data_IF_769304103684
#
_entry.id   IF_769304103684
#
_cell.length_a   1.000
_cell.length_b   1.000
_cell.length_c   1.000
_cell.angle_alpha   90.00
_cell.angle_beta   90.00
_cell.angle_gamma   90.00
#
_symmetry.space_group_name_H-M   'P 1'
#
loop_
_entity.id
_entity.type
_entity.pdbx_description
1 polymer ?
#
# COMPACT_ATOMS: atom_id res chain seq x y z
N UNK A 1 19.31 50.54 30.20
CA UNK A 1 20.13 49.25 29.93
C UNK A 1 19.37 48.33 30.81
N UNK A 2 19.40 47.46 30.22
CA UNK A 2 18.78 47.12 28.29
C UNK A 2 17.37 46.01 28.88
N UNK A 3 16.70 45.64 28.30
CA UNK A 3 15.29 44.91 28.14
C UNK A 3 15.90 43.40 27.38
N UNK A 4 15.69 42.31 27.98
CA UNK A 4 16.24 41.16 27.41
C UNK A 4 14.80 40.80 26.60
N UNK A 5 14.97 40.80 25.16
CA UNK A 5 14.08 40.31 24.52
C UNK A 5 13.71 39.06 25.02
N UNK A 6 11.97 38.20 25.20
CA UNK A 6 11.89 37.00 25.56
C UNK A 6 11.98 36.38 24.05
N UNK A 7 12.85 35.50 23.99
CA UNK A 7 12.83 34.75 22.65
C UNK A 7 11.75 34.06 22.35
N UNK A 8 11.03 33.86 21.75
CA UNK A 8 9.62 33.02 21.34
C UNK A 8 10.49 31.57 20.89
N UNK A 9 10.40 30.41 21.77
CA UNK A 9 10.55 29.15 22.06
C UNK A 9 9.98 28.50 20.80
N UNK A 10 10.29 28.54 19.58
CA UNK A 10 9.60 27.81 18.44
C UNK A 10 9.66 26.06 19.14
N UNK A 11 9.14 25.40 19.36
CA UNK A 11 8.83 24.66 19.33
C UNK A 11 9.33 23.65 18.12
N UNK A 12 10.04 22.31 18.71
CA UNK A 12 10.11 21.29 17.42
C UNK A 12 8.88 21.41 16.35
N UNK A 13 9.60 21.86 15.43
CA UNK A 13 8.20 21.94 14.24
C UNK A 13 7.87 20.58 14.30
N UNK A 14 6.32 20.77 13.91
CA UNK A 14 5.04 19.47 14.23
C UNK A 14 5.24 18.38 13.00
N UNK A 15 5.60 17.34 13.28
CA UNK A 15 5.97 16.47 12.26
C UNK A 15 4.27 16.22 12.30
N UNK A 16 4.39 15.33 10.97
CA UNK A 16 2.94 15.64 10.26
C UNK A 16 2.54 13.78 11.28
N UNK A 17 1.50 13.35 11.16
CA UNK A 17 0.89 12.27 11.59
C UNK A 17 0.25 11.52 10.75
N UNK A 18 0.77 10.78 11.18
CA UNK A 18 0.33 9.46 9.82
C UNK A 18 -0.46 7.94 10.68
N UNK A 19 -0.68 7.33 9.67
CA UNK A 19 -1.06 5.88 10.08
C UNK A 19 -0.92 4.76 8.42
N UNK A 20 -0.34 3.83 9.41
CA UNK A 20 -0.62 2.77 8.25
C UNK A 20 -1.54 1.16 8.36
N UNK A 21 -2.15 0.67 7.86
CA UNK A 21 -2.41 -0.53 7.25
C UNK A 21 -1.55 -1.56 7.45
N UNK A 22 -1.85 -2.61 8.71
CA UNK A 22 -0.70 -4.14 8.80
C UNK A 22 -1.62 -4.64 8.30
N UNK A 23 -0.69 -6.34 8.20
CA UNK A 23 -1.36 -7.21 8.20
C UNK A 23 -1.59 -7.62 9.88
N UNK A 24 -2.28 -8.35 10.23
CA UNK A 24 -2.64 -9.31 11.25
C UNK A 24 -1.33 -9.88 12.02
N UNK A 25 -1.12 -9.33 13.17
CA UNK A 25 0.26 -10.05 13.31
C UNK A 25 1.54 -8.73 13.44
N UNK A 26 1.32 -8.05 11.86
CA UNK A 26 2.55 -7.02 11.63
C UNK A 26 2.83 -6.00 12.80
N UNK A 27 1.63 -5.30 13.33
CA UNK A 27 2.01 -3.87 13.98
C UNK A 27 2.74 -4.18 14.53
N UNK A 28 3.32 -4.85 15.51
CA UNK A 28 4.87 -5.33 16.04
C UNK A 28 6.11 -5.04 15.56
N UNK A 29 6.48 -5.20 14.47
CA UNK A 29 7.45 -5.24 13.47
C UNK A 29 7.15 -3.86 13.03
N UNK A 30 5.91 -3.24 12.44
CA UNK A 30 5.40 -1.92 11.40
C UNK A 30 6.16 -0.48 12.99
N UNK A 31 5.16 -0.88 14.27
CA UNK A 31 5.70 0.05 15.26
C UNK A 31 7.55 -0.18 15.70
N UNK A 32 8.41 -1.28 15.36
CA UNK A 32 9.83 -1.41 15.26
C UNK A 32 10.00 -0.30 14.42
N UNK A 33 9.92 -0.89 12.53
CA UNK A 33 10.53 -0.18 11.76
C UNK A 33 10.10 1.30 11.62
N UNK A 34 8.70 2.02 12.16
CA UNK A 34 8.68 3.45 12.12
C UNK A 34 9.19 4.22 12.96
N UNK A 35 9.78 3.49 14.13
CA UNK A 35 10.30 4.29 15.20
C UNK A 35 12.16 4.17 14.79
N UNK A 36 12.40 2.99 14.19
CA UNK A 36 14.06 2.92 13.71
C UNK A 36 14.33 3.82 12.14
N UNK A 37 13.23 3.47 11.28
CA UNK A 37 13.71 4.33 10.15
C UNK A 37 13.27 5.34 10.07
N UNK A 38 12.27 5.95 10.59
CA UNK A 38 11.61 7.17 10.83
C UNK A 38 11.62 8.45 11.51
N UNK A 39 12.47 7.86 12.50
CA UNK A 39 12.43 8.29 14.10
C UNK A 39 11.18 8.75 14.76
N UNK A 40 9.94 7.91 14.33
CA UNK A 40 8.68 8.48 14.88
C UNK A 40 8.13 8.63 16.25
N UNK A 41 7.49 9.46 16.49
CA UNK A 41 7.01 9.76 17.90
C UNK A 41 5.83 9.07 18.12
N UNK A 42 4.58 9.22 19.41
CA UNK A 42 3.30 8.95 19.64
C UNK A 42 3.07 7.19 18.55
N UNK A 43 3.61 7.03 18.88
CA UNK A 43 3.51 5.48 17.98
C UNK A 43 2.56 4.83 18.87
N UNK A 44 1.12 4.50 18.46
CA UNK A 44 0.65 3.80 19.36
C UNK A 44 -0.21 2.22 17.90
N UNK A 45 -0.84 1.58 18.56
CA UNK A 45 -1.54 0.86 17.57
C UNK A 45 -2.72 0.52 17.87
N UNK A 46 -3.72 -0.08 17.48
CA UNK A 46 -5.08 -0.90 17.14
C UNK A 46 -5.06 -2.05 16.00
N UNK A 47 -5.88 -2.84 16.30
CA UNK A 47 -6.00 -4.12 15.35
C UNK A 47 -5.91 -3.89 13.82
N UNK A 48 -4.73 -4.48 13.29
CA UNK A 48 -4.91 -4.01 11.62
C UNK A 48 -4.10 -2.73 11.26
N UNK A 49 -3.72 -1.38 12.37
CA UNK A 49 -2.95 -0.16 11.76
C UNK A 49 -2.33 0.39 13.12
N UNK A 50 -1.55 0.99 12.43
CA UNK A 50 -0.09 1.55 13.37
C UNK A 50 -0.22 2.93 13.03
N UNK A 51 -0.28 3.93 13.95
CA UNK A 51 -0.28 5.51 14.16
C UNK A 51 0.84 6.19 14.71
N UNK A 52 1.34 7.40 13.70
CA UNK A 52 2.96 7.72 13.99
C UNK A 52 3.27 8.93 13.92
N UNK A 53 4.32 9.69 14.38
CA UNK A 53 4.25 11.46 14.05
C UNK A 53 5.97 11.29 13.43
N UNK A 54 5.80 12.03 11.94
CA UNK A 54 7.78 12.28 11.76
C UNK A 54 7.36 13.38 10.71
N UNK A 55 9.02 13.87 10.59
CA UNK A 55 9.02 15.05 9.70
C UNK A 55 9.71 14.17 8.41
N UNK A 56 9.96 12.68 8.63
CA UNK A 56 10.71 12.32 7.51
C UNK A 56 9.99 12.69 5.74
N UNK A 57 10.65 12.05 5.10
CA UNK A 57 10.27 12.55 3.71
C UNK A 57 9.72 11.64 3.31
N UNK A 58 8.78 11.41 2.14
CA UNK A 58 8.28 10.63 0.98
C UNK A 58 9.26 9.56 0.74
N UNK A 59 9.94 9.55 0.78
CA UNK A 59 11.40 8.73 0.01
C UNK A 59 11.74 8.02 1.02
N UNK A 60 11.70 8.50 2.48
CA UNK A 60 11.75 7.27 3.96
C UNK A 60 10.49 6.62 3.80
N UNK A 61 9.40 7.41 3.92
CA UNK A 61 8.02 6.60 3.75
C UNK A 61 8.04 5.69 2.85
N UNK A 62 8.10 5.53 2.05
CA UNK A 62 7.50 4.93 0.58
C UNK A 62 8.93 3.48 0.71
N UNK A 63 9.99 3.54 1.67
CA UNK A 63 10.99 2.29 2.08
C UNK A 63 10.10 1.53 2.89
N UNK A 64 9.33 2.21 3.74
CA UNK A 64 8.40 1.25 4.58
C UNK A 64 8.00 -0.87 3.85
N UNK A 65 8.70 -1.18 4.99
CA UNK A 65 8.27 -2.69 4.49
C UNK A 65 7.54 -3.95 5.08
N UNK A 66 6.98 -3.22 5.84
CA UNK A 66 5.96 -4.12 6.89
C UNK A 66 4.62 -3.56 6.92
N UNK A 67 4.56 -2.39 6.58
CA UNK A 67 2.93 -1.32 5.55
C UNK A 67 2.59 -1.65 4.56
N UNK A 68 1.28 -1.89 4.64
CA UNK A 68 0.35 -2.24 3.64
C UNK A 68 -0.08 -1.02 2.82
N UNK A 69 -0.27 -0.10 3.56
CA UNK A 69 -0.83 1.19 2.92
C UNK A 69 -0.70 1.79 3.92
N UNK A 70 -0.25 3.45 3.62
CA UNK A 70 0.33 4.89 4.26
C UNK A 70 -0.89 5.81 4.01
N UNK A 71 -1.08 6.28 5.03
CA UNK A 71 -2.47 7.32 5.58
C UNK A 71 -1.97 8.54 5.50
N UNK A 72 -2.09 10.10 5.06
CA UNK A 72 -1.64 11.07 6.02
C UNK A 72 -3.10 10.98 7.47
N UNK A 73 -3.14 11.17 8.47
CA UNK A 73 -4.35 10.94 9.51
C UNK A 73 -4.78 12.60 9.41
N UNK A 74 -6.14 12.51 8.86
CA UNK A 74 -6.98 13.73 9.72
C UNK A 74 -7.64 13.47 10.39
N UNK A 75 -8.09 12.78 11.15
CA UNK A 75 -8.64 12.54 12.05
C UNK A 75 -9.01 11.33 12.79
N UNK A 76 -8.91 10.93 14.06
CA UNK A 76 -9.15 9.53 14.86
C UNK A 76 -9.93 10.06 15.45
N UNK A 77 -10.93 9.00 15.99
CA UNK A 77 -12.36 9.14 17.29
C UNK A 77 -12.38 7.91 17.76
N UNK A 78 -13.40 8.08 18.65
CA UNK A 78 -14.14 6.96 19.29
C UNK A 78 -15.28 6.25 18.18
N UNK A 79 -15.41 5.26 18.16
CA UNK A 79 -16.40 4.66 18.02
C UNK A 79 -17.88 5.25 17.95
N UNK A 80 -18.73 4.92 16.58
CA UNK A 80 -20.16 5.74 17.07
C UNK A 80 -21.22 4.39 18.17
N UNK A 81 -21.79 4.86 18.87
CA UNK A 81 -22.57 4.20 19.87
C UNK A 81 -23.62 3.69 18.89
N UNK A 82 -23.80 2.07 18.27
CA UNK A 82 -25.05 1.89 17.03
C UNK A 82 -25.84 0.88 18.07
N UNK A 83 -25.62 0.29 19.46
CA UNK A 83 -26.88 -0.41 19.89
C UNK A 83 -28.03 0.39 20.59
N UNK A 84 -28.23 1.19 20.83
CA UNK A 84 -29.02 2.43 21.45
C UNK A 84 -29.50 3.52 20.45
N UNK A 85 -29.40 3.39 19.01
CA UNK A 85 -29.11 4.78 18.39
C UNK A 85 -30.02 4.99 16.88
N UNK A 86 -30.54 5.41 16.53
CA UNK A 86 -31.68 5.18 15.42
C UNK A 86 -30.16 6.14 14.28
N UNK A 87 -30.75 4.87 13.07
CA UNK A 87 -30.05 5.50 11.88
C UNK A 87 -29.90 6.64 11.22
N UNK A 88 -30.26 7.62 11.60
CA UNK A 88 -30.52 9.26 11.41
C UNK A 88 -29.37 10.06 12.51
N UNK A 89 -29.56 9.18 13.72
CA UNK A 89 -28.63 9.74 14.61
C UNK A 89 -26.85 9.83 14.16
N UNK A 90 -26.67 8.30 13.78
CA UNK A 90 -25.09 7.50 13.26
C UNK A 90 -24.97 8.61 11.95
N UNK A 91 -26.43 9.02 11.38
CA UNK A 91 -25.54 9.88 10.45
C UNK A 91 -25.44 11.37 10.46
N UNK A 92 -25.36 11.91 11.78
CA UNK A 92 -25.52 13.77 12.14
C UNK A 92 -23.95 13.27 12.47
N UNK A 93 -23.52 12.25 13.39
CA UNK A 93 -22.39 11.82 14.15
C UNK A 93 -21.66 11.74 12.85
N UNK A 94 -21.72 11.29 11.79
CA UNK A 94 -20.74 10.94 10.51
C UNK A 94 -20.78 12.38 9.48
N UNK A 95 -21.92 12.98 9.69
CA UNK A 95 -21.52 14.62 9.50
C UNK A 95 -20.29 15.90 10.36
N UNK A 96 -20.73 15.41 11.84
CA UNK A 96 -19.83 15.71 12.33
C UNK A 96 -18.34 15.21 12.80
N UNK A 97 -17.79 14.28 11.93
CA UNK A 97 -16.62 13.81 11.41
C UNK A 97 -16.22 15.13 10.67
N UNK A 98 -17.06 16.03 9.73
CA UNK A 98 -16.31 16.75 9.27
C UNK A 98 -16.20 17.99 9.41
N UNK A 99 -17.58 18.43 10.22
CA UNK A 99 -18.41 19.60 10.01
C UNK A 99 -17.61 20.16 11.49
N UNK A 100 -17.36 19.42 12.45
CA UNK A 100 -16.72 19.92 13.90
C UNK A 100 -15.76 20.47 14.19
N UNK A 101 -14.68 20.05 12.91
CA UNK A 101 -13.34 20.73 13.20
C UNK A 101 -12.99 20.98 11.56
N UNK A 102 -13.12 22.07 10.54
CA UNK A 102 -12.83 21.82 9.42
C UNK A 102 -11.28 22.54 9.56
N UNK A 103 -10.44 22.85 10.55
CA UNK A 103 -9.37 23.14 10.89
C UNK A 103 -8.31 22.21 10.14
N UNK A 104 -8.92 21.03 10.99
CA UNK A 104 -8.14 19.94 10.88
C UNK A 104 -7.69 19.49 9.49
N UNK A 105 -8.79 19.06 8.59
CA UNK A 105 -9.16 19.11 6.90
C UNK A 105 -8.37 19.73 6.68
N UNK A 106 -8.47 21.25 6.72
CA UNK A 106 -7.73 22.05 5.50
C UNK A 106 -5.97 22.46 5.99
N UNK A 107 -5.60 21.79 7.04
CA UNK A 107 -4.66 21.71 7.21
C UNK A 107 -3.82 20.69 6.76
N UNK A 108 -5.05 19.25 7.00
CA UNK A 108 -4.05 18.26 6.43
C UNK A 108 -3.89 18.35 4.75
N UNK A 109 -5.32 18.88 4.16
CA UNK A 109 -4.95 19.10 2.92
C UNK A 109 -3.48 19.96 2.60
N UNK A 110 -3.07 21.16 3.49
CA UNK A 110 -2.37 21.70 3.09
C UNK A 110 -1.00 20.76 2.94
N UNK A 111 -0.67 20.04 4.41
CA UNK A 111 0.20 19.04 4.43
C UNK A 111 0.37 17.99 2.87
N UNK A 112 -0.75 17.35 2.68
CA UNK A 112 -1.00 16.82 1.53
C UNK A 112 -0.14 17.26 0.35
N UNK A 113 -0.99 18.84 -0.38
CA UNK A 113 -0.54 19.29 -1.09
C UNK A 113 1.40 19.58 -1.03
N UNK A 114 1.87 20.13 -0.12
CA UNK A 114 3.34 20.36 0.10
C UNK A 114 3.80 18.98 -0.37
N UNK A 115 3.58 17.86 0.51
CA UNK A 115 3.99 16.86 0.23
C UNK A 115 4.24 15.89 -1.38
N UNK A 116 3.18 16.13 -2.10
CA UNK A 116 3.03 16.19 -4.15
C UNK A 116 4.07 17.26 -4.45
N UNK A 117 4.60 18.46 -3.97
CA UNK A 117 4.81 19.29 -4.87
C UNK A 117 6.58 19.22 -5.03
N UNK A 118 6.79 18.42 -3.11
CA UNK A 118 8.13 18.04 -2.93
C UNK A 118 8.86 16.67 -3.55
N UNK A 119 7.26 15.38 -4.16
CA UNK A 119 7.73 14.94 -5.16
C UNK A 119 8.01 15.07 -6.21
N UNK A 120 7.37 16.67 -6.87
CA UNK A 120 7.41 16.67 -8.23
C UNK A 120 8.71 17.44 -8.61
N UNK A 121 9.10 18.23 -7.23
CA UNK A 121 10.03 18.82 -7.19
C UNK A 121 11.53 17.93 -7.47
N UNK A 122 11.61 16.58 -6.63
CA UNK A 122 12.53 16.12 -6.45
C UNK A 122 12.78 14.87 -8.18
N UNK A 123 11.48 14.80 -8.28
CA UNK A 123 11.34 13.74 -9.56
C UNK A 123 11.98 14.81 -11.12
N UNK A 124 11.67 16.40 -10.97
CA UNK A 124 12.48 16.96 -11.84
C UNK A 124 14.06 17.31 -11.74
N UNK A 125 14.56 17.49 -10.51
CA UNK A 125 15.82 17.22 -9.87
C UNK A 125 16.47 16.22 -10.68
N UNK A 126 15.80 14.75 -9.86
CA UNK A 126 16.70 13.31 -10.64
C UNK A 126 16.59 13.43 -12.09
N UNK A 127 15.55 13.92 -13.01
CA UNK A 127 15.75 13.71 -14.30
C UNK A 127 17.16 15.08 -14.88
N UNK A 128 17.02 15.87 -14.14
CA UNK A 128 17.72 16.76 -14.66
C UNK A 128 19.84 16.31 -14.26
N UNK A 129 19.70 15.41 -13.23
CA UNK A 129 21.10 14.80 -12.88
C UNK A 129 21.44 13.90 -13.83
N UNK A 130 20.80 13.03 -14.69
CA UNK A 130 20.93 12.33 -15.27
C UNK A 130 21.49 12.75 -16.87
N UNK A 131 22.50 12.78 -17.12
CA UNK A 131 23.48 13.20 -17.92
C UNK A 131 22.96 12.64 -19.18
N UNK A 132 22.29 13.66 -20.92
CA UNK A 132 21.86 12.75 -21.65
C UNK A 132 22.86 12.39 -23.17
N UNK A 133 23.21 10.93 -22.56
CA UNK A 133 24.14 10.11 -23.65
C UNK A 133 23.43 9.75 -24.69
N UNK A 134 23.09 10.15 -25.73
CA UNK A 134 22.52 10.13 -27.02
C UNK A 134 22.27 7.97 -27.19
N UNK A 135 21.37 7.86 -26.76
CA UNK A 135 20.94 6.46 -27.49
C UNK A 135 19.40 6.35 -27.91
N UNK A 136 19.56 5.72 -29.18
CA UNK A 136 18.48 6.43 -29.90
C UNK A 136 16.73 5.84 -28.91
N UNK A 137 15.91 6.41 -29.79
CA UNK A 137 14.66 6.59 -29.36
C UNK A 137 13.72 5.15 -29.90
N UNK A 138 14.01 4.12 -29.48
CA UNK A 138 13.52 2.47 -29.21
C UNK A 138 11.34 2.61 -28.91
N UNK A 139 11.03 2.95 -29.56
CA UNK A 139 9.26 2.66 -28.95
C UNK A 139 8.72 1.40 -27.84
N UNK A 140 9.14 1.98 -26.87
CA UNK A 140 8.73 1.32 -25.13
C UNK A 140 7.51 1.94 -24.99
N UNK A 141 7.81 2.89 -24.53
CA UNK A 141 7.02 3.97 -23.51
C UNK A 141 5.63 4.94 -23.29
N UNK A 142 4.85 4.41 -25.00
CA UNK A 142 4.19 4.72 -25.39
C UNK A 142 2.62 3.92 -25.28
N UNK A 143 3.02 2.61 -24.80
CA UNK A 143 2.06 1.16 -24.78
C UNK A 143 1.72 0.83 -23.89
N UNK A 144 2.65 1.71 -22.26
CA UNK A 144 1.70 1.79 -20.83
C UNK A 144 0.86 2.54 -20.84
N UNK A 145 0.21 3.53 -21.87
CA UNK A 145 -1.00 4.58 -21.49
C UNK A 145 -2.31 3.84 -21.98
N UNK A 146 -2.24 2.49 -23.02
CA UNK A 146 -3.25 2.25 -23.47
C UNK A 146 -4.04 0.39 -22.67
N UNK A 147 -2.64 -0.49 -22.40
CA UNK A 147 -2.93 -1.64 -22.38
C UNK A 147 -3.46 -2.13 -21.07
N UNK A 148 -3.52 -1.16 -19.83
CA UNK A 148 -4.21 -1.65 -18.05
C UNK A 148 -5.24 -0.92 -18.61
N UNK A 149 -6.42 -0.63 -19.35
CA UNK A 149 -7.61 -0.44 -19.17
C UNK A 149 -8.34 -1.63 -19.28
N UNK A 150 -8.05 -2.86 -20.59
CA UNK A 150 -8.26 -3.93 -21.11
C UNK A 150 -7.79 -4.84 -19.69
N UNK A 151 -7.09 -5.08 -18.86
CA UNK A 151 -6.74 -6.39 -18.12
C UNK A 151 -7.45 -6.22 -17.07
N UNK A 152 -8.45 -5.44 -16.59
CA UNK A 152 -9.16 -5.30 -15.50
C UNK A 152 -10.72 -5.44 -15.40
N UNK A 153 -11.10 -5.46 -17.18
CA UNK A 153 -12.82 -6.21 -17.15
C UNK A 153 -12.78 -7.50 -17.34
N UNK A 154 -11.40 -8.38 -17.43
CA UNK A 154 -11.72 -9.96 -17.41
C UNK A 154 -11.98 -10.32 -16.20
N UNK A 155 -11.40 -9.99 -15.30
CA UNK A 155 -11.19 -10.19 -13.71
C UNK A 155 -12.17 -10.26 -12.81
N UNK A 156 -13.38 -9.42 -13.19
CA UNK A 156 -15.18 -9.15 -12.65
C UNK A 156 -15.66 -10.01 -13.08
N UNK A 157 -15.51 -10.29 -14.50
CA UNK A 157 -17.38 -11.33 -14.69
C UNK A 157 -16.80 -12.65 -14.74
N UNK A 158 -15.46 -13.48 -14.60
CA UNK A 158 -15.61 -14.43 -14.02
C UNK A 158 -15.79 -15.08 -12.54
N UNK A 159 -16.26 -13.96 -11.73
CA UNK A 159 -16.56 -14.05 -10.35
C UNK A 159 -18.64 -14.23 -10.62
N UNK A 160 -19.35 -13.86 -10.97
CA UNK A 160 -20.66 -13.68 -11.31
C UNK A 160 -21.61 -14.27 -12.19
N UNK A 161 -20.85 -15.18 -12.36
CA UNK A 161 -21.01 -16.28 -13.36
C UNK A 161 -21.15 -17.16 -12.80
N UNK A 162 -22.01 -17.62 -11.54
CA UNK A 162 -22.87 -18.49 -10.65
C UNK A 162 -23.62 -17.71 -9.82
N UNK A 163 -24.85 -18.17 -10.33
CA UNK A 163 -26.48 -17.33 -9.43
C UNK A 163 -26.46 -16.59 -10.89
N UNK A 164 -27.84 -16.21 -10.79
CA UNK A 164 -29.09 -16.05 -11.79
C UNK A 164 -28.44 -16.59 -13.26
N UNK A 165 -29.31 -17.93 -13.32
CA UNK A 165 -30.24 -18.63 -14.23
C UNK A 165 -31.28 -18.41 -13.72
N UNK A 166 -32.31 -17.95 -14.16
CA UNK A 166 -33.99 -18.15 -13.95
C UNK A 166 -34.45 -16.54 -13.30
N UNK A 167 -34.45 -15.51 -13.30
CA UNK A 167 -35.98 -14.78 -13.94
C UNK A 167 -35.90 -13.67 -14.88
N UNK A 168 -37.18 -14.34 -15.98
CA UNK A 168 -37.73 -13.41 -16.74
C UNK A 168 -37.05 -12.24 -17.14
N UNK A 169 -37.14 -11.84 -18.81
CA UNK A 169 -37.69 -11.60 -19.67
C UNK A 169 -38.97 -10.59 -19.78
N UNK A 170 -38.52 -9.95 -20.95
CA UNK A 170 -39.49 -8.56 -20.95
C UNK A 170 -38.82 -7.17 -20.21
N UNK A 171 -39.22 -6.27 -20.47
CA UNK A 171 -39.20 -5.73 -22.41
C UNK A 171 -38.00 -5.00 -22.75
N UNK A 172 -37.72 -5.15 -24.54
CA UNK A 172 -37.12 -4.27 -25.17
C UNK A 172 -37.94 -2.89 -25.46
N UNK A 173 -37.04 -2.25 -26.33
CA UNK A 173 -37.58 -1.13 -27.78
C UNK A 173 -37.72 0.51 -27.06
N UNK A 174 -37.11 0.92 -27.40
CA UNK A 174 -37.20 2.02 -28.68
C UNK A 174 -38.02 3.21 -28.54
N UNK A 175 -37.75 4.11 -28.71
CA UNK A 175 -36.43 5.31 -29.78
C UNK A 175 -36.29 6.80 -29.68
N UNK A 176 -35.51 6.89 -30.81
CA UNK A 176 -35.57 8.57 -31.64
C UNK A 176 -35.50 9.72 -31.20
N UNK A 177 -34.56 10.22 -31.27
CA UNK A 177 -34.43 11.14 -32.33
C UNK A 177 -35.38 12.42 -32.18
N UNK A 178 -34.44 14.18 -32.51
CA UNK A 178 -33.77 14.02 -33.15
C UNK A 178 -33.39 15.75 -33.20
N UNK A 179 -32.04 16.22 -33.18
CA UNK A 179 -31.63 17.64 -33.44
C UNK A 179 -32.15 18.68 -33.14
N UNK A 180 -31.75 20.15 -33.15
CA UNK A 180 -30.77 20.91 -34.32
C UNK A 180 -29.74 22.10 -33.64
N UNK A 181 -28.87 22.23 -33.77
CA UNK A 181 -28.80 23.73 -34.04
C UNK A 181 -28.53 25.14 -33.47
N UNK A 182 -28.05 26.15 -33.59
CA UNK A 182 -26.21 26.57 -33.67
C UNK A 182 -26.41 28.14 -33.31
N UNK A 183 -25.02 28.39 -33.97
CA UNK A 183 -24.63 30.11 -33.16
C UNK A 183 -24.64 30.79 -32.15
N UNK A 184 -23.94 31.91 -32.06
CA UNK A 184 -22.39 32.09 -32.52
C UNK A 184 -21.93 33.36 -31.62
N UNK A 185 -20.36 33.01 -31.41
CA UNK A 185 -18.89 34.19 -31.26
C UNK A 185 -19.82 35.62 -31.06
N UNK A 186 -18.78 36.29 -30.32
CA UNK A 186 -17.58 37.05 -30.55
C UNK A 186 -16.66 37.47 -29.47
N UNK A 187 -15.27 37.50 -29.76
CA UNK A 187 -14.18 38.18 -28.42
C UNK A 187 -14.45 39.79 -28.46
N UNK A 188 -13.81 40.17 -27.46
CA UNK A 188 -12.52 41.16 -27.14
C UNK A 188 -11.62 41.04 -26.23
N UNK A 189 -10.59 41.82 -26.64
CA UNK A 189 -9.26 41.42 -25.43
C UNK A 189 -9.44 43.13 -25.03
N UNK A 190 -8.05 43.68 -24.27
CA UNK A 190 -7.40 42.95 -23.22
C UNK A 190 -7.30 43.49 -21.58
N UNK A 191 -6.38 42.68 -20.74
CA UNK A 191 -5.04 43.71 -19.72
C UNK A 191 -4.54 42.50 -19.10
N UNK A 192 -3.36 43.45 -18.67
CA UNK A 192 -2.10 42.60 -17.87
C UNK A 192 -2.20 42.84 -16.51
N UNK A 193 -2.55 42.34 -15.62
CA UNK A 193 -1.78 42.40 -14.43
C UNK A 193 -1.41 41.11 -13.38
N UNK A 194 -0.31 41.20 -13.00
CA UNK A 194 0.19 40.03 -12.24
C UNK A 194 -0.36 40.17 -10.82
N UNK A 195 -1.31 39.02 -10.64
CA UNK A 195 -2.30 38.19 -9.85
C UNK A 195 -1.31 37.47 -9.33
N UNK A 196 -0.48 38.48 -7.43
CA UNK A 196 -0.01 37.10 -7.33
C UNK A 196 -1.10 35.62 -6.33
N UNK A 197 -0.45 34.05 -6.77
CA UNK A 197 -1.23 32.81 -7.06
C UNK A 197 -1.78 32.53 -5.40
N UNK A 198 -2.67 33.22 -4.99
CA UNK A 198 -3.54 32.79 -3.82
C UNK A 198 -4.52 31.78 -4.74
N UNK A 199 -3.76 30.26 -4.76
CA UNK A 199 -4.62 29.32 -5.79
C UNK A 199 -5.62 28.96 -4.54
N UNK A 200 -7.24 29.25 -5.42
CA UNK A 200 -8.19 28.79 -5.12
C UNK A 200 -8.20 27.30 -4.31
N UNK A 201 -8.65 27.27 -3.09
CA UNK A 201 -9.44 25.90 -2.75
C UNK A 201 -10.64 25.28 -3.02
N UNK A 202 -11.35 25.89 -3.95
CA UNK A 202 -12.57 25.82 -4.75
C UNK A 202 -13.09 24.66 -5.86
N UNK A 203 -12.11 24.54 -6.48
CA UNK A 203 -11.60 23.73 -7.08
C UNK A 203 -11.32 22.02 -7.11
N UNK A 204 -11.00 21.66 -5.95
CA UNK A 204 -10.31 20.62 -5.21
C UNK A 204 -11.75 19.48 -5.89
N UNK A 205 -11.14 18.56 -6.66
CA UNK A 205 -11.85 17.47 -6.81
C UNK A 205 -11.51 16.24 -5.62
N UNK A 206 -12.77 15.59 -5.69
CA UNK A 206 -12.39 14.31 -4.18
C UNK A 206 -13.46 13.13 -4.91
N UNK A 207 -12.70 11.95 -4.09
CA UNK A 207 -13.78 10.56 -3.93
C UNK A 207 -13.12 10.62 -2.44
N UNK A 208 -14.84 9.84 -1.92
CA UNK A 208 -14.96 8.63 -0.37
C UNK A 208 -14.44 7.74 -0.97
N UNK A 209 -13.31 6.88 -0.32
CA UNK A 209 -13.56 5.52 0.11
C UNK A 209 -13.48 5.04 1.51
N UNK A 210 -14.73 4.56 1.83
CA UNK A 210 -15.44 4.27 2.93
C UNK A 210 -15.50 2.81 2.80
N UNK A 211 -14.80 2.49 4.33
CA UNK A 211 -14.74 1.04 5.04
C UNK A 211 -15.50 1.02 6.02
N UNK A 212 -16.79 0.06 6.47
CA UNK A 212 -17.66 -0.20 7.43
C UNK A 212 -16.85 -2.03 8.04
N UNK A 213 -17.21 -1.84 9.10
CA UNK A 213 -16.54 -3.57 9.90
C UNK A 213 -17.96 -3.21 11.51
N UNK A 214 -17.76 -4.32 11.91
CA UNK A 214 -18.64 -4.44 12.97
C UNK A 214 -20.14 -4.36 13.10
N UNK A 215 -20.84 -3.11 14.06
CA UNK A 215 -21.93 -3.15 13.97
C UNK A 215 -22.46 -2.39 13.02
N UNK A 216 -21.46 -1.12 12.73
CA UNK A 216 -21.37 -0.54 11.46
C UNK A 216 -21.85 -1.11 10.51
N UNK A 217 -21.04 -2.02 9.53
CA UNK A 217 -21.33 -2.61 8.73
C UNK A 217 -22.35 -3.22 8.65
N UNK A 218 -23.34 -4.01 9.69
CA UNK A 218 -24.09 -4.31 9.68
C UNK A 218 -25.69 -2.97 9.61
N UNK A 219 -25.63 -2.31 9.72
CA UNK A 219 -25.81 -1.18 9.57
C UNK A 219 -26.18 0.13 8.87
N UNK A 220 -24.85 0.16 7.73
CA UNK A 220 -24.71 1.05 6.49
C UNK A 220 -23.41 -0.13 5.44
N UNK A 221 -23.70 -0.02 4.33
CA UNK A 221 -23.21 0.16 3.49
C UNK A 221 -22.44 0.76 3.43
N UNK A 222 -20.95 0.65 2.60
CA UNK A 222 -19.45 1.43 2.46
C UNK A 222 -20.22 2.52 2.09
N UNK A 223 -21.25 2.47 0.51
CA UNK A 223 -21.17 3.28 -0.74
C UNK A 223 -21.99 4.97 0.70
N UNK A 224 -23.36 4.26 1.65
CA UNK A 224 -24.17 5.06 1.97
C UNK A 224 -23.16 5.94 2.92
N UNK A 225 -22.33 5.23 3.48
CA UNK A 225 -21.88 6.02 4.77
C UNK A 225 -20.71 6.78 3.81
N UNK A 226 -19.99 6.41 2.58
CA UNK A 226 -19.20 7.35 2.21
C UNK A 226 -19.76 8.77 1.08
N UNK A 227 -21.21 8.75 0.72
CA UNK A 227 -22.11 9.12 0.09
C UNK A 227 -23.14 10.36 1.17
N UNK A 228 -22.90 10.05 2.48
CA UNK A 228 -23.53 11.09 3.56
C UNK A 228 -21.89 11.92 3.82
N UNK A 229 -20.95 11.41 3.82
CA UNK A 229 -19.24 11.75 4.52
C UNK A 229 -19.10 13.13 2.98
N UNK A 230 -19.16 11.99 2.01
CA UNK A 230 -19.40 13.10 0.19
C UNK A 230 -19.68 14.30 0.45
N UNK A 231 -21.38 14.78 1.23
CA UNK A 231 -22.20 15.55 0.96
C UNK A 231 -21.78 16.18 2.11
N UNK A 232 -21.31 16.14 3.19
CA UNK A 232 -21.01 16.82 4.50
C UNK A 232 -19.44 17.69 3.43
N UNK A 233 -18.87 16.53 3.13
CA UNK A 233 -17.67 17.20 2.72
C UNK A 233 -17.68 18.48 1.36
N UNK A 234 -18.77 18.44 0.44
CA UNK A 234 -19.00 19.24 -0.18
C UNK A 234 -19.95 20.62 0.37
N UNK A 235 -20.79 20.31 1.53
CA UNK A 235 -21.63 21.47 1.75
C UNK A 235 -20.23 22.52 2.94
N UNK A 236 -19.25 21.77 3.41
CA UNK A 236 -18.26 22.36 4.67
C UNK A 236 -17.18 23.25 3.47
N UNK A 237 -16.72 22.28 1.95
CA UNK A 237 -15.94 23.22 1.94
C UNK A 237 -15.47 23.38 0.34
N UNK A 238 -17.43 23.10 -0.07
CA UNK A 238 -17.39 23.37 -1.76
C UNK A 238 -16.31 22.67 -2.93
N UNK A 239 -16.00 21.40 -2.24
CA UNK A 239 -15.62 20.68 -3.08
C UNK A 239 -16.18 19.92 -4.19
N UNK A 240 -15.43 19.48 -5.24
CA UNK A 240 -16.67 18.90 -6.09
C UNK A 240 -16.14 17.02 -5.99
N UNK A 241 -17.21 17.01 -6.18
CA UNK A 241 -17.12 15.22 -6.43
C UNK A 241 -16.35 14.10 -7.73
N UNK A 242 -15.74 13.40 -7.69
CA UNK A 242 -15.07 12.93 -8.93
C UNK A 242 -14.62 11.53 -8.50
N UNK A 243 -15.51 10.34 -8.83
CA UNK A 243 -15.43 9.06 -8.85
C UNK A 243 -14.24 8.37 -9.47
N UNK A 244 -14.45 9.09 -10.68
CA UNK A 244 -13.29 8.52 -11.78
C UNK A 244 -11.66 8.77 -11.52
N UNK A 245 -11.15 10.20 -11.68
CA UNK A 245 -10.72 10.53 -11.49
C UNK A 245 -10.23 12.10 -10.65
N UNK A 246 -10.15 11.46 -9.04
CA UNK A 246 -10.23 12.83 -8.41
C UNK A 246 -9.01 13.26 -8.03
N UNK A 247 -8.41 14.70 -7.59
CA UNK A 247 -7.52 15.02 -7.28
C UNK A 247 -6.91 14.29 -5.96
N UNK A 248 -8.01 14.22 -4.94
CA UNK A 248 -7.42 13.39 -3.63
C UNK A 248 -8.85 12.24 -3.31
N UNK A 249 -8.35 11.07 -2.75
CA UNK A 249 -9.00 10.19 -1.94
C UNK A 249 -9.21 10.51 -0.63
N UNK A 250 -10.02 10.49 0.08
CA UNK A 250 -10.61 10.36 1.22
C UNK A 250 -10.82 9.01 1.61
N UNK A 251 -10.08 8.63 2.44
CA UNK A 251 -10.18 7.36 3.01
C UNK A 251 -10.78 7.12 4.36
N UNK A 252 -12.08 6.67 4.61
CA UNK A 252 -12.23 6.64 6.19
C UNK A 252 -12.96 4.85 6.70
N UNK A 253 -12.34 4.78 7.75
CA UNK A 253 -12.51 3.48 8.49
C UNK A 253 -13.46 3.61 9.61
N UNK A 254 -14.77 3.30 9.49
CA UNK A 254 -15.99 3.21 10.67
C UNK A 254 -15.53 2.01 11.23
N UNK A 255 -15.80 1.86 12.59
CA UNK A 255 -16.13 0.46 13.40
C UNK A 255 -15.78 0.83 14.42
N UNK A 256 -16.42 -0.93 15.18
CA UNK A 256 -17.02 -1.03 16.64
C UNK A 256 -15.67 -0.16 17.56
N UNK A 257 -14.58 0.10 17.21
CA UNK A 257 -13.92 0.45 18.12
C UNK A 257 -12.67 1.60 17.50
N UNK A 258 -13.56 2.17 16.89
CA UNK A 258 -12.65 3.45 16.56
C UNK A 258 -13.10 3.97 15.04
N UNK A 259 -13.14 5.42 14.55
CA UNK A 259 -13.58 5.76 13.30
C UNK A 259 -11.88 6.54 13.31
N UNK A 260 -11.16 6.68 11.96
CA UNK A 260 -10.32 7.29 11.36
C UNK A 260 -10.75 7.32 10.00
N UNK A 261 -10.12 8.76 9.48
CA UNK A 261 -10.22 9.28 8.48
C UNK A 261 -8.42 9.81 8.35
N UNK A 262 -8.42 9.95 6.75
CA UNK A 262 -7.03 9.86 6.35
C UNK A 262 -6.70 9.93 4.80
N UNK A 263 -5.58 10.49 4.13
CA UNK A 263 -5.32 11.06 2.72
C UNK A 263 -4.21 9.60 2.50
N UNK A 264 -4.82 8.59 1.39
CA UNK A 264 -3.92 7.87 0.85
C UNK A 264 -2.40 8.68 0.54
N UNK A 265 -1.31 8.22 0.91
CA UNK A 265 -0.03 9.42 0.64
C UNK A 265 0.36 8.71 -0.84
N UNK A 266 0.34 7.44 -1.11
CA UNK A 266 0.39 6.96 -2.32
C UNK A 266 -0.34 6.29 -2.88
N UNK A 267 -1.19 6.17 -4.52
CA UNK A 267 -1.74 5.30 -5.17
C UNK A 267 -1.75 4.16 -5.00
N UNK A 268 -0.87 3.26 -5.29
CA UNK A 268 -0.47 1.67 -5.00
C UNK A 268 -0.24 1.67 -3.29
N UNK A 269 -0.29 0.54 -2.84
CA UNK A 269 -0.10 0.05 -1.46
C UNK A 269 1.53 -0.28 -1.51
N UNK A 270 1.79 0.08 -0.74
CA UNK A 270 3.52 -0.15 0.13
C UNK A 270 3.91 -1.63 0.23
N UNK A 271 2.86 -2.71 0.14
CA UNK A 271 3.31 -3.97 0.15
C UNK A 271 2.96 -4.36 -0.94
N UNK A 272 2.64 -3.51 -2.07
CA UNK A 272 2.67 -3.77 -4.40
C UNK A 272 4.11 -3.29 -4.15
N UNK A 273 5.10 -4.51 -4.52
CA UNK A 273 6.43 -3.82 -4.85
C UNK A 273 6.41 -3.58 -6.12
N UNK A 274 7.30 -2.62 -6.68
CA UNK A 274 7.73 -2.79 -8.08
C UNK A 274 8.46 -3.54 -8.90
N UNK A 275 9.44 -4.17 -8.22
CA UNK A 275 10.61 -5.21 -8.26
C UNK A 275 9.74 -6.51 -8.37
N UNK A 276 8.81 -7.18 -7.79
CA UNK A 276 8.43 -8.03 -7.91
C UNK A 276 7.01 -8.13 -9.37
N UNK A 277 7.59 -9.14 -10.43
CA UNK A 277 6.25 -9.37 -11.32
C UNK A 277 4.97 -10.10 -10.97
N UNK A 278 5.80 -11.31 -10.20
CA UNK A 278 4.85 -12.83 -10.28
C UNK A 278 4.45 -12.87 -8.38
N UNK A 279 3.49 -12.59 -8.21
CA UNK A 279 3.38 -12.66 -6.34
C UNK A 279 3.16 -13.68 -6.16
N UNK A 280 3.91 -14.21 -4.88
CA UNK A 280 4.07 -15.76 -4.17
C UNK A 280 3.50 -15.32 -2.64
N UNK A 281 4.55 -15.28 -1.78
CA UNK A 281 3.87 -14.86 -0.27
C UNK A 281 4.06 -13.29 -0.12
N UNK A 282 2.90 -13.08 0.96
CA UNK A 282 3.04 -11.90 1.00
C UNK A 282 4.19 -11.13 1.28
N UNK A 283 4.76 -9.88 0.47
CA UNK A 283 6.15 -9.16 0.24
C UNK A 283 5.97 -8.82 1.80
N UNK A 284 5.17 -7.99 2.81
CA UNK A 284 5.24 -7.46 4.38
C UNK A 284 5.47 -8.57 5.24
N UNK A 285 4.77 -10.28 4.89
CA UNK A 285 5.26 -11.32 5.78
C UNK A 285 6.47 -11.98 5.38
N UNK A 286 7.08 -11.83 4.21
CA UNK A 286 8.20 -12.17 3.81
C UNK A 286 9.44 -11.37 4.08
N UNK A 287 9.22 -10.18 4.73
CA UNK A 287 10.39 -9.44 5.20
C UNK A 287 10.32 -9.47 5.98
N UNK A 288 8.98 -9.81 7.28
CA UNK A 288 8.86 -10.09 8.65
C UNK A 288 9.61 -11.34 8.96
N UNK A 289 9.33 -12.31 8.27
CA UNK A 289 10.18 -13.70 8.23
C UNK A 289 11.50 -13.49 8.33
N UNK A 290 12.28 -12.78 7.28
CA UNK A 290 13.58 -12.64 7.47
C UNK A 290 14.39 -11.36 8.46
N UNK A 291 13.12 -10.62 9.11
CA UNK A 291 13.64 -9.90 9.69
C UNK A 291 13.71 -10.57 11.21
N UNK A 292 12.99 -11.38 11.59
CA UNK A 292 13.26 -12.35 12.42
C UNK A 292 14.49 -13.47 12.20
N UNK A 293 15.01 -13.64 11.04
CA UNK A 293 15.93 -14.51 11.23
C UNK A 293 17.62 -13.84 11.55
N UNK A 294 17.55 -13.01 11.52
CA UNK A 294 18.91 -12.45 12.26
C UNK A 294 19.87 -12.34 11.33
N UNK A 295 19.72 -12.12 10.23
CA UNK A 295 20.96 -12.79 9.25
C UNK A 295 22.34 -11.55 9.22
N UNK A 296 23.22 -12.05 9.25
CA UNK A 296 24.74 -11.46 9.34
C UNK A 296 25.05 -11.22 8.00
N UNK A 297 25.94 -10.41 8.32
CA UNK A 297 26.87 -9.72 6.84
C UNK A 297 27.50 -11.04 6.31
N UNK A 298 27.61 -11.33 5.46
CA UNK A 298 28.95 -12.76 4.75
C UNK A 298 27.80 -14.00 5.10
N UNK A 299 26.75 -13.87 5.56
CA UNK A 299 26.45 -15.34 6.03
C UNK A 299 25.56 -15.99 4.60
N UNK A 300 25.77 -17.42 4.66
CA UNK A 300 25.25 -18.43 3.95
C UNK A 300 22.92 -18.16 4.37
N UNK A 301 22.11 -17.93 3.29
CA UNK A 301 20.94 -18.27 3.80
C UNK A 301 20.27 -18.95 2.64
N UNK A 302 19.48 -19.84 3.00
CA UNK A 302 18.92 -20.97 2.19
C UNK A 302 17.06 -20.90 2.50
N UNK A 303 16.85 -20.92 0.93
CA UNK A 303 15.10 -20.96 1.46
C UNK A 303 15.13 -22.42 0.71
N UNK A 304 15.07 -23.94 1.18
CA UNK A 304 14.82 -25.41 0.35
C UNK A 304 13.58 -25.20 -0.41
N UNK A 305 12.20 -24.98 0.04
CA UNK A 305 11.46 -24.81 -1.02
C UNK A 305 10.48 -23.34 -1.17
N UNK A 306 11.76 -22.59 -2.02
CA UNK A 306 11.84 -20.84 -2.24
C UNK A 306 10.45 -20.58 -3.11
N UNK A 307 9.86 -21.34 -3.88
CA UNK A 307 8.21 -21.09 -4.97
C UNK A 307 8.68 -20.23 -5.67
N UNK A 308 8.14 -18.93 -5.62
CA UNK A 308 8.69 -17.37 -6.66
C UNK A 308 9.99 -16.53 -5.79
N UNK A 309 10.49 -17.41 -4.87
CA UNK A 309 11.75 -16.36 -4.17
C UNK A 309 11.27 -15.36 -3.80
N UNK A 310 10.15 -14.87 -2.90
CA UNK A 310 9.82 -13.49 -2.63
C UNK A 310 10.45 -13.53 -1.62
N UNK A 311 11.02 -14.49 -0.52
CA UNK A 311 11.54 -14.66 0.87
C UNK A 311 13.06 -14.11 1.00
N UNK A 312 13.88 -14.90 -0.14
CA UNK A 312 14.84 -14.64 -0.51
C UNK A 312 15.17 -13.06 -1.08
N UNK A 313 13.86 -12.29 -1.84
CA UNK A 313 13.82 -11.62 -2.50
C UNK A 313 13.96 -10.23 -1.35
N UNK A 314 12.78 -10.13 -0.55
CA UNK A 314 12.99 -9.06 0.14
C UNK A 314 14.18 -9.29 1.17
N UNK A 315 15.09 -10.45 1.81
CA UNK A 315 15.76 -10.42 2.12
C UNK A 315 17.27 -9.52 1.41
N UNK A 316 17.32 -10.20 0.53
CA UNK A 316 18.50 -9.86 -0.44
C UNK A 316 18.80 -8.11 -0.90
N UNK A 317 17.54 -7.90 -0.70
CA UNK A 317 17.21 -6.36 -0.66
C UNK A 317 16.97 -5.12 0.87
N UNK A 318 17.55 -6.10 1.30
CA UNK A 318 17.87 -5.21 3.07
C UNK A 318 19.14 -5.87 3.38
N UNK A 319 19.27 -7.05 3.76
CA UNK A 319 20.96 -6.96 3.70
C UNK A 319 21.86 -7.47 2.36
N UNK A 320 22.59 -6.96 1.89
CA UNK A 320 22.67 -6.97 0.12
C UNK A 320 24.05 -7.85 0.44
N UNK A 321 24.56 -7.74 1.70
CA UNK A 321 26.41 -8.13 1.68
C UNK A 321 26.28 -10.08 2.21
N UNK A 322 25.11 -10.75 1.78
CA UNK A 322 24.43 -12.23 1.90
C UNK A 322 24.70 -13.01 0.68
N UNK A 323 24.75 -14.04 1.09
CA UNK A 323 24.74 -15.32 -0.43
C UNK A 323 23.55 -16.38 0.26
N UNK A 324 22.62 -15.65 -0.88
CA UNK A 324 21.70 -16.53 -0.91
C UNK A 324 21.11 -17.44 -1.92
N UNK A 325 20.39 -18.93 -1.66
CA UNK A 325 20.20 -20.31 -2.39
C UNK A 325 19.00 -20.12 -2.22
N UNK A 326 18.31 -20.44 -3.32
CA UNK A 326 17.16 -20.75 -3.13
C UNK A 326 16.17 -22.66 -3.85
N UNK A 327 15.66 -23.58 -3.69
CA UNK A 327 15.94 -24.70 -3.82
C UNK A 327 14.05 -24.63 -4.12
N UNK A 328 13.89 -25.42 -5.37
CA UNK A 328 12.47 -25.86 -5.32
C UNK A 328 12.24 -26.93 -6.04
N UNK A 329 11.19 -27.85 -6.30
CA UNK A 329 11.41 -29.15 -6.96
C UNK A 329 10.27 -28.55 -8.86
N UNK A 330 9.83 -27.76 -8.48
CA UNK A 330 8.91 -27.33 -9.45
C UNK A 330 9.17 -26.20 -10.29
N UNK A 331 9.74 -26.47 -11.86
CA UNK A 331 10.25 -25.54 -12.62
C UNK A 331 9.63 -24.42 -12.82
N UNK A 332 7.92 -24.74 -12.69
CA UNK A 332 7.01 -22.93 -12.64
C UNK A 332 7.35 -21.94 -11.70
N UNK A 333 7.85 -22.95 -10.72
CA UNK A 333 7.89 -21.78 -9.60
C UNK A 333 9.71 -21.11 -9.49
N UNK A 334 10.52 -22.27 -10.06
CA UNK A 334 11.80 -21.31 -10.00
C UNK A 334 11.61 -20.40 -11.58
N UNK A 335 10.91 -20.48 -12.63
CA UNK A 335 11.17 -19.86 -13.86
C UNK A 335 10.10 -18.51 -13.23
N UNK A 336 9.17 -18.26 -12.42
CA UNK A 336 8.31 -17.49 -11.82
C UNK A 336 9.64 -16.62 -10.92
N UNK A 337 10.53 -17.28 -10.27
CA UNK A 337 11.17 -16.59 -9.41
C UNK A 337 12.64 -16.39 -10.27
N UNK A 338 13.00 -16.69 -11.09
CA UNK A 338 14.02 -16.13 -11.71
C UNK A 338 13.57 -14.81 -12.21
N UNK A 339 12.19 -14.96 -12.64
CA UNK A 339 11.67 -13.28 -13.52
C UNK A 339 11.76 -12.38 -12.52
N UNK A 340 10.81 -12.70 -11.23
CA UNK A 340 10.96 -11.93 -10.44
C UNK A 340 12.84 -11.59 -9.86
N UNK A 341 13.83 -12.30 -9.59
CA UNK A 341 14.71 -11.84 -9.47
C UNK A 341 15.71 -10.75 -10.83
N UNK A 342 14.91 -11.08 -11.87
CA UNK A 342 15.37 -10.11 -13.07
C UNK A 342 15.01 -9.38 -12.98
N UNK A 343 13.82 -9.22 -12.51
CA UNK A 343 13.20 -7.09 -12.32
C UNK A 343 13.41 -6.95 -11.28
N UNK A 344 14.07 -7.38 -10.13
CA UNK A 344 14.66 -6.88 -8.77
C UNK A 344 15.93 -6.24 -9.33
N UNK A 345 17.04 -6.98 -10.49
CA UNK A 345 18.19 -6.90 -10.29
C UNK A 345 18.76 -7.73 -9.16
N UNK A 346 18.64 -9.12 -9.28
CA UNK A 346 19.55 -9.98 -8.36
C UNK A 346 19.76 -11.05 -8.66
N UNK A 347 19.67 -11.07 -9.59
CA UNK A 347 19.78 -12.61 -10.50
C UNK A 347 21.17 -12.57 -9.83
N UNK A 348 21.89 -11.89 -9.83
CA UNK A 348 23.49 -12.41 -9.56
C UNK A 348 24.10 -12.51 -8.14
N UNK A 349 22.74 -12.25 -7.36
CA UNK A 349 22.60 -12.50 -5.56
C UNK A 349 22.20 -13.72 -4.75
N UNK A 350 21.16 -14.16 -6.09
CA UNK A 350 20.41 -15.17 -5.29
C UNK A 350 20.26 -16.55 -6.13
N UNK A 351 20.99 -17.67 -5.93
CA UNK A 351 21.17 -18.53 -6.72
C UNK A 351 20.03 -19.79 -6.48
N UNK A 352 19.52 -20.31 -8.02
CA UNK A 352 18.11 -21.05 -7.73
C UNK A 352 18.61 -22.46 -8.16
N UNK A 353 18.31 -23.28 -7.07
CA UNK A 353 18.77 -24.90 -7.18
C UNK A 353 17.28 -25.48 -7.93
N UNK A 354 17.09 -26.74 -8.70
CA UNK A 354 16.08 -27.81 -9.16
C UNK A 354 16.13 -28.44 -8.43
N UNK A 355 15.82 -29.11 -6.98
CA UNK A 355 16.22 -29.88 -6.30
C UNK A 355 15.11 -30.50 -5.02
N UNK A 356 15.36 -31.05 -4.73
CA UNK A 356 14.63 -32.01 -3.53
C UNK A 356 14.77 -31.08 -2.09
N UNK A 357 14.21 -30.82 -1.20
CA UNK A 357 14.78 -30.11 -0.31
C UNK A 357 15.74 -31.91 1.18
N UNK A 358 15.28 -33.11 0.41
CA UNK A 358 16.04 -34.28 0.94
C UNK A 358 17.12 -34.52 0.25
N UNK A 359 17.55 -34.01 -1.00
CA UNK A 359 18.96 -33.89 -1.92
C UNK A 359 19.69 -32.88 -2.34
N UNK A 360 19.38 -32.27 -1.40
CA UNK A 360 19.95 -30.82 -1.59
C UNK A 360 21.50 -30.90 -1.53
N UNK A 361 22.21 -30.36 -2.44
CA UNK A 361 23.50 -30.91 -3.16
C UNK A 361 24.83 -29.45 -2.00
N UNK A 362 24.37 -29.51 -0.81
CA UNK A 362 24.87 -28.50 -0.24
C UNK A 362 25.70 -29.03 1.07
N UNK A 363 27.06 -29.26 1.25
CA UNK A 363 27.84 -29.56 2.55
C UNK A 363 27.16 -29.31 3.43
N UNK A 364 27.75 -30.10 4.28
CA UNK A 364 27.14 -30.31 5.98
C UNK A 364 28.07 -29.39 6.57
N UNK A 365 26.78 -28.77 7.47
CA UNK A 365 27.16 -26.97 8.08
C UNK A 365 27.68 -26.08 7.21
N UNK A 366 27.15 -25.74 5.64
CA UNK A 366 27.28 -24.98 5.04
C UNK A 366 26.34 -23.63 4.84
N UNK A 367 25.51 -23.72 5.60
CA UNK A 367 24.43 -22.85 5.79
C UNK A 367 24.14 -21.99 6.95
N UNK A 368 23.94 -20.75 7.33
CA UNK A 368 24.17 -20.34 8.48
C UNK A 368 22.66 -19.96 9.36
N UNK A 369 21.79 -19.96 7.95
CA UNK A 369 20.10 -19.65 8.62
C UNK A 369 19.00 -20.15 7.28
N UNK A 370 18.36 -21.36 7.78
CA UNK A 370 17.29 -21.12 7.12
C UNK A 370 16.02 -20.50 7.12
N UNK A 371 14.89 -20.40 5.81
CA UNK A 371 14.47 -19.44 6.06
C UNK A 371 13.23 -19.70 5.01
N UNK A 372 12.06 -20.16 5.30
CA UNK A 372 11.18 -20.93 4.22
C UNK A 372 9.82 -20.61 4.62
N UNK A 373 8.77 -20.39 3.74
CA UNK A 373 7.19 -21.07 3.66
C UNK A 373 6.84 -22.23 3.59
N UNK A 374 7.17 -23.15 4.34
CA UNK A 374 6.64 -24.28 4.40
C UNK A 374 6.02 -24.52 3.34
N UNK A 375 4.88 -25.77 2.42
CA UNK A 375 4.03 -25.82 1.86
C UNK A 375 3.24 -26.71 3.40
N UNK A 376 1.38 -26.52 3.24
CA UNK A 376 0.75 -26.96 4.30
C UNK A 376 -0.68 -27.77 3.54
N UNK A 377 -0.18 -28.53 2.34
CA UNK A 377 -1.18 -29.54 2.08
C UNK A 377 -2.55 -28.74 1.36
N UNK A 378 -3.06 -26.79 1.54
CA UNK A 378 -4.20 -26.56 1.03
C UNK A 378 -3.76 -26.61 -0.23
N UNK A 379 -2.43 -25.68 -0.97
CA UNK A 379 -2.61 -25.77 -2.48
C UNK A 379 -1.64 -26.71 -3.12
N UNK A 380 -0.36 -26.83 -2.20
CA UNK A 380 0.48 -27.86 -2.49
C UNK A 380 0.67 -28.74 -2.03
N UNK A 381 0.87 -30.10 -2.22
CA UNK A 381 0.83 -30.93 -0.99
C UNK A 381 2.35 -31.51 -1.36
N UNK A 382 2.65 -32.06 -0.50
CA UNK A 382 3.88 -32.66 -0.22
C UNK A 382 3.53 -34.65 -0.52
N UNK A 383 4.34 -35.41 -1.07
CA UNK A 383 4.31 -36.62 -1.16
C UNK A 383 4.80 -37.19 0.01
N UNK A 384 5.30 -36.53 0.95
CA UNK A 384 5.85 -37.38 2.01
C UNK A 384 5.30 -36.01 3.67
N UNK A 385 5.05 -36.59 4.35
CA UNK A 385 4.58 -35.62 6.29
C UNK A 385 5.29 -34.81 5.99
N UNK A 386 5.08 -33.80 6.42
CA UNK A 386 5.59 -32.43 6.73
C UNK A 386 6.65 -33.02 8.03
N UNK A 387 6.63 -33.43 9.06
CA UNK A 387 7.66 -34.10 9.95
C UNK A 387 8.73 -34.67 9.88
N UNK A 388 8.10 -35.71 8.44
CA UNK A 388 9.49 -35.86 7.83
C UNK A 388 10.42 -35.38 7.41
N UNK A 389 9.92 -34.20 6.83
CA UNK A 389 10.85 -33.31 5.64
C UNK A 389 11.22 -32.43 6.40
N UNK A 390 11.02 -31.94 7.36
CA UNK A 390 11.45 -31.39 8.88
C UNK A 390 12.29 -32.02 9.70
N UNK A 391 12.03 -33.16 10.09
CA UNK A 391 13.38 -34.09 10.76
C UNK A 391 14.06 -34.31 9.91
N UNK A 392 13.78 -34.69 8.32
CA UNK A 392 15.27 -34.79 7.24
C UNK A 392 16.34 -33.56 7.21
N UNK A 393 15.58 -31.75 7.37
CA UNK A 393 16.08 -31.00 7.53
C UNK A 393 17.08 -30.82 8.96
N UNK A 394 16.38 -31.38 9.74
CA UNK A 394 17.29 -31.28 11.39
C UNK A 394 17.81 -32.45 11.48
N UNK A 395 18.24 -33.89 10.71
CA UNK A 395 19.11 -34.77 10.97
C UNK A 395 19.93 -35.13 9.98
N UNK A 396 19.88 -34.09 8.94
CA UNK A 396 21.07 -34.49 7.56
C UNK A 396 22.34 -33.60 8.20
N UNK A 397 22.38 -33.10 9.35
CA UNK A 397 23.53 -31.92 10.02
C UNK A 397 24.01 -31.13 9.35
N UNK A 398 22.97 -30.69 8.37
CA UNK A 398 23.42 -29.68 6.97
C UNK A 398 23.47 -28.01 7.63
N UNK A 399 22.90 -27.82 8.90
CA UNK A 399 22.29 -26.21 9.24
C UNK A 399 22.10 -26.05 10.91
N UNK A 400 22.93 -25.28 11.25
CA UNK A 400 22.85 -24.88 12.49
C UNK A 400 21.94 -24.05 12.98
N UNK A 401 20.44 -23.41 12.55
CA UNK A 401 19.98 -22.86 13.05
C UNK A 401 18.31 -22.75 11.33
N UNK A 402 17.55 -23.56 11.98
CA UNK A 402 16.08 -23.38 11.28
C UNK A 402 15.00 -22.85 11.81
N UNK A 403 14.53 -21.88 11.58
CA UNK A 403 13.43 -20.67 11.84
C UNK A 403 12.28 -21.70 10.60
N UNK A 404 11.57 -22.09 10.93
CA UNK A 404 10.03 -22.33 10.44
C UNK A 404 9.34 -21.15 10.37
N UNK A 405 8.95 -20.70 9.52
CA UNK A 405 7.76 -19.80 10.22
C UNK A 405 5.85 -20.79 9.57
N UNK A 406 5.55 -20.57 9.91
CA UNK A 406 3.69 -20.30 9.71
C UNK A 406 2.65 -19.66 9.91
N UNK A 407 2.09 -19.14 8.34
CA UNK A 407 0.93 -18.29 7.94
C UNK A 407 -0.34 -18.81 9.56
N UNK A 408 -0.95 -18.18 10.34
CA UNK A 408 -1.90 -18.31 11.44
C UNK A 408 -3.27 -17.89 10.57
#
# INVERSE_FOLDING_TARGET
MAAVPGGRRSGPAAGARFFCTAGRGLEPFLMREVRSRLAATQVEYISGKVFFTTCSDLNMLKKLKSAERLFLLIKKQLPFNVSSVSKGKIFNEMQRLTNDDPESWLNAISIWKNLLELNAKKVKLSQKNANPLKRKVGENDIIAKKLKTAEMQEIQEKKECQVEKQIEEETLEQGNFTTKRDKSQEELQNDVAEAVDTHNQNDLTFRVSCRCSGAIAKTFTAQEAGRVIGIALMKQFGWKADLRNPNVEIFIHLSDIYCVVGIPVFRVPLASRAYIKTAGLRSTIAWAMASLAEIKAGAVVLDPMCGLGTILLEAAKEWPDVYYVGADVSDSQLLGACDNLKAAGLKDKIELLKVSVIELPLPSESVDTIISDIPFGKKFKLGKDIKHIIQEMESNNNFTYVKCFREV
#
